data_IF_906382763956
#
_entry.id   IF_906382763956
#
_cell.length_a   1.000
_cell.length_b   1.000
_cell.length_c   1.000
_cell.angle_alpha   90.00
_cell.angle_beta   90.00
_cell.angle_gamma   90.00
#
_symmetry.space_group_name_H-M   'P 1'
#
loop_
_entity.id
_entity.type
_entity.pdbx_description
1 polymer ?
#
# COMPACT_ATOMS: atom_id res chain seq x y z
N UNK A 1 20.84 68.06 -12.04
CA UNK A 1 20.69 67.46 -13.50
C UNK A 1 21.88 66.16 -12.25
N UNK A 2 21.36 64.79 -12.65
CA UNK A 2 21.67 63.89 -13.03
C UNK A 2 20.97 62.82 -13.31
N UNK A 3 20.44 62.15 -14.28
CA UNK A 3 20.07 61.15 -14.81
C UNK A 3 20.15 59.98 -14.23
N UNK A 4 19.66 59.11 -13.61
CA UNK A 4 20.03 57.61 -13.59
C UNK A 4 19.02 56.45 -14.27
N UNK A 5 19.52 56.27 -15.10
CA UNK A 5 19.95 55.31 -16.60
C UNK A 5 19.56 53.90 -15.74
N UNK A 6 18.17 52.84 -15.61
CA UNK A 6 18.58 52.03 -15.17
C UNK A 6 18.44 51.05 -16.32
N UNK A 7 19.46 50.11 -16.64
CA UNK A 7 19.52 48.94 -17.33
C UNK A 7 18.74 47.74 -17.61
N UNK A 8 17.51 47.70 -18.63
CA UNK A 8 16.51 46.26 -18.47
C UNK A 8 17.80 45.90 -19.76
N UNK A 9 18.38 44.55 -18.75
CA UNK A 9 18.78 43.40 -19.64
C UNK A 9 17.55 42.08 -20.13
N UNK A 10 17.49 41.63 -20.94
CA UNK A 10 16.28 41.03 -21.55
C UNK A 10 15.88 39.67 -20.67
N UNK A 11 14.63 39.77 -21.33
CA UNK A 11 13.78 38.72 -20.54
C UNK A 11 13.64 37.85 -21.78
N UNK A 12 14.53 36.58 -21.44
CA UNK A 12 14.12 35.01 -22.25
C UNK A 12 12.45 35.01 -22.22
N UNK A 13 12.45 34.56 -23.22
CA UNK A 13 10.56 34.03 -23.74
C UNK A 13 10.36 32.79 -22.38
N UNK A 14 9.06 32.32 -21.94
CA UNK A 14 8.58 31.82 -21.23
C UNK A 14 8.56 30.08 -22.20
N UNK A 15 9.41 28.72 -22.07
CA UNK A 15 9.22 27.46 -22.74
C UNK A 15 7.82 27.09 -22.45
N UNK A 16 7.32 26.69 -23.82
CA UNK A 16 6.05 26.13 -24.01
C UNK A 16 5.78 25.44 -23.01
N UNK A 17 4.37 25.07 -22.08
CA UNK A 17 3.67 24.26 -21.88
C UNK A 17 3.22 23.17 -22.63
N UNK A 18 3.45 22.05 -22.83
CA UNK A 18 3.14 21.06 -23.01
C UNK A 18 1.74 20.59 -22.76
N UNK A 19 0.76 20.86 -23.96
CA UNK A 19 -0.71 20.93 -24.07
C UNK A 19 -0.42 19.21 -23.98
N UNK A 20 -1.28 18.47 -23.14
CA UNK A 20 -1.72 17.12 -22.80
C UNK A 20 -2.62 16.80 -23.30
N UNK A 21 -2.84 15.77 -24.22
CA UNK A 21 -3.67 15.67 -25.22
C UNK A 21 -5.14 15.00 -24.56
N UNK A 22 -6.09 15.33 -25.11
CA UNK A 22 -7.79 15.29 -24.70
C UNK A 22 -8.31 13.53 -24.58
N UNK A 23 -7.51 13.10 -23.80
CA UNK A 23 -8.22 11.56 -23.22
C UNK A 23 -8.02 11.36 -21.93
N UNK A 24 -8.25 12.06 -21.21
CA UNK A 24 -7.52 12.30 -19.84
C UNK A 24 -9.12 12.84 -19.36
N UNK A 25 -10.21 13.13 -19.55
CA UNK A 25 -11.04 13.79 -19.26
C UNK A 25 -12.36 12.80 -19.89
N UNK A 26 -13.08 11.61 -19.65
CA UNK A 26 -13.92 11.14 -19.57
C UNK A 26 -13.98 10.27 -18.29
N UNK A 27 -14.55 10.73 -17.45
CA UNK A 27 -14.59 9.38 -16.33
C UNK A 27 -15.98 9.91 -15.45
N UNK A 28 -16.81 10.83 -15.63
CA UNK A 28 -17.80 11.48 -14.61
C UNK A 28 -18.96 10.68 -15.19
N UNK A 29 -19.52 9.64 -14.43
CA UNK A 29 -20.55 9.39 -14.21
C UNK A 29 -20.69 7.69 -13.20
N UNK A 30 -21.89 7.59 -12.40
CA UNK A 30 -22.25 6.95 -12.06
C UNK A 30 -21.69 5.85 -11.50
N UNK A 31 -22.25 5.17 -9.97
CA UNK A 31 -22.97 4.94 -9.01
C UNK A 31 -22.74 4.15 -7.84
N UNK A 32 -23.41 4.69 -6.92
CA UNK A 32 -23.34 3.25 -5.19
C UNK A 32 -22.57 2.60 -5.56
N UNK A 33 -22.07 2.68 -4.00
CA UNK A 33 -21.10 1.98 -3.59
C UNK A 33 -20.77 0.39 -3.66
N UNK A 34 -19.81 -0.08 -3.24
CA UNK A 34 -19.02 -1.76 -3.64
C UNK A 34 -18.70 -2.05 -5.00
N UNK A 35 -19.13 -1.40 -6.01
CA UNK A 35 -18.73 -1.86 -7.48
C UNK A 35 -17.20 -1.52 -7.90
N UNK A 36 -16.43 -0.69 -7.20
CA UNK A 36 -14.88 0.35 -7.62
C UNK A 36 -13.97 -1.07 -7.17
N UNK A 37 -14.18 -2.28 -7.30
CA UNK A 37 -13.06 -2.96 -7.38
C UNK A 37 -12.62 -3.97 -8.62
N UNK A 38 -13.48 -4.08 -9.57
CA UNK A 38 -13.49 -4.76 -10.64
C UNK A 38 -12.53 -3.39 -12.06
N UNK A 39 -12.66 -1.87 -11.43
CA UNK A 39 -12.20 -1.05 -12.61
C UNK A 39 -10.55 -0.94 -12.06
N UNK A 40 -9.92 -1.48 -11.21
CA UNK A 40 -8.46 -1.78 -10.88
C UNK A 40 -7.62 -2.31 -12.35
N UNK A 41 -6.54 -1.58 -12.36
CA UNK A 41 -5.63 -2.04 -13.41
C UNK A 41 -5.38 -3.80 -13.04
N UNK A 42 -4.64 -3.76 -14.28
CA UNK A 42 -4.74 -5.59 -14.14
C UNK A 42 -3.54 -6.36 -13.43
N UNK A 43 -2.85 -5.58 -12.57
CA UNK A 43 -2.01 -5.49 -11.71
C UNK A 43 -2.29 -5.73 -10.13
N UNK A 44 -3.51 -5.33 -10.09
CA UNK A 44 -4.52 -5.43 -8.62
C UNK A 44 -5.74 -6.38 -8.71
N UNK A 45 -5.22 -7.24 -8.25
CA UNK A 45 -5.92 -8.56 -7.95
C UNK A 45 -7.33 -8.26 -7.07
N UNK A 46 -8.62 -8.58 -7.72
CA UNK A 46 -9.52 -8.10 -6.98
C UNK A 46 -10.53 -8.63 -5.49
N UNK A 47 -10.79 -8.27 -4.85
CA UNK A 47 -11.11 -9.50 -3.48
C UNK A 47 -11.66 -10.35 -3.55
N UNK A 48 -12.63 -10.56 -4.32
CA UNK A 48 -12.94 -12.17 -4.81
C UNK A 48 -11.97 -13.01 -5.19
N UNK A 49 -10.98 -12.45 -6.18
CA UNK A 49 -10.17 -13.73 -6.35
C UNK A 49 -8.59 -13.78 -5.67
N UNK A 50 -8.64 -13.16 -4.40
CA UNK A 50 -7.95 -13.03 -3.76
C UNK A 50 -8.05 -14.76 -2.65
N UNK A 51 -9.28 -14.76 -2.28
CA UNK A 51 -9.97 -16.16 -1.83
C UNK A 51 -9.00 -17.25 -1.72
N UNK A 52 -8.61 -17.40 -2.56
CA UNK A 52 -7.98 -18.94 -2.95
C UNK A 52 -6.55 -18.70 -3.33
N UNK A 53 -5.85 -17.93 -3.14
CA UNK A 53 -4.20 -17.38 -3.30
C UNK A 53 -3.34 -18.00 -1.82
N UNK A 54 -4.07 -17.61 -0.45
CA UNK A 54 -3.67 -18.20 0.69
C UNK A 54 -3.59 -19.74 1.27
N UNK A 55 -5.12 -20.14 0.20
CA UNK A 55 -4.96 -21.66 0.16
C UNK A 55 -4.27 -22.44 -0.77
N UNK A 56 -4.02 -21.55 -2.19
CA UNK A 56 -3.08 -22.01 -2.90
C UNK A 56 -1.45 -21.98 -2.31
N UNK A 57 -1.32 -21.19 -1.96
CA UNK A 57 0.37 -21.20 -0.92
C UNK A 57 0.23 -22.15 -0.08
N UNK A 58 -0.73 -22.67 0.45
CA UNK A 58 -0.79 -23.46 1.63
C UNK A 58 -0.78 -24.60 0.90
N UNK A 59 -0.97 -25.44 0.07
CA UNK A 59 -0.75 -26.35 -0.98
C UNK A 59 0.73 -26.81 -1.57
N UNK A 60 1.53 -25.42 -1.17
CA UNK A 60 3.18 -25.03 -1.79
C UNK A 60 3.82 -26.67 -0.99
N UNK A 61 4.85 -26.67 -1.58
CA UNK A 61 5.33 -27.99 -1.20
C UNK A 61 6.55 -27.07 -0.34
N UNK A 62 6.89 -25.96 -0.40
CA UNK A 62 7.40 -24.80 0.60
C UNK A 62 6.60 -24.57 1.46
N UNK A 63 6.88 -25.13 2.80
CA UNK A 63 5.67 -24.47 3.74
C UNK A 63 6.08 -23.53 4.59
N UNK A 64 7.12 -22.44 4.11
CA UNK A 64 7.28 -21.16 4.27
C UNK A 64 6.20 -19.83 3.45
N UNK A 65 5.88 -20.79 2.00
CA UNK A 65 5.34 -19.58 1.29
C UNK A 65 4.20 -18.92 1.65
N UNK A 66 3.35 -20.03 2.26
CA UNK A 66 2.10 -19.77 3.14
C UNK A 66 1.96 -18.20 4.10
N UNK A 67 2.67 -18.84 5.55
CA UNK A 67 3.14 -17.79 6.36
C UNK A 67 3.99 -15.92 5.63
N UNK A 68 4.89 -16.55 4.12
CA UNK A 68 5.05 -15.16 3.72
C UNK A 68 4.66 -14.27 3.10
N UNK A 69 3.41 -15.57 2.37
CA UNK A 69 2.20 -14.25 1.62
C UNK A 69 0.99 -14.07 2.62
N UNK A 70 1.20 -14.72 3.69
CA UNK A 70 -0.01 -14.36 4.96
C UNK A 70 0.69 -12.92 5.69
N UNK A 71 2.08 -12.44 6.03
CA UNK A 71 2.62 -11.61 6.05
C UNK A 71 2.99 -10.46 5.20
N UNK A 72 3.00 -10.63 3.65
CA UNK A 72 2.87 -10.06 2.66
C UNK A 72 1.33 -9.06 2.87
N UNK A 73 -0.02 -9.61 2.95
CA UNK A 73 -0.94 -9.39 2.86
C UNK A 73 -1.41 -8.52 4.10
N UNK A 74 -1.10 -8.89 5.37
CA UNK A 74 -1.55 -8.23 6.32
C UNK A 74 -0.50 -7.25 7.29
N UNK A 75 0.58 -7.14 6.31
CA UNK A 75 1.38 -5.60 6.42
C UNK A 75 2.16 -5.12 5.58
N UNK A 76 1.34 -5.40 3.83
CA UNK A 76 1.89 -4.76 2.74
C UNK A 76 3.17 -4.57 2.89
N UNK A 77 4.39 -5.57 3.58
CA UNK A 77 6.27 -5.79 3.08
C UNK A 77 5.91 -6.41 1.93
N UNK A 78 7.05 -5.81 0.93
CA UNK A 78 7.62 -6.48 -0.19
C UNK A 78 8.26 -7.58 0.40
N UNK A 79 7.51 -9.07 -0.62
CA UNK A 79 8.15 -10.16 -1.16
C UNK A 79 9.53 -10.10 -0.39
N UNK A 80 10.46 -9.54 -0.28
CA UNK A 80 11.94 -9.75 -0.08
C UNK A 80 12.25 -9.47 1.15
N UNK A 81 11.32 -8.78 1.76
CA UNK A 81 10.99 -8.03 3.05
C UNK A 81 10.38 -9.04 4.25
N UNK A 82 9.64 -9.79 3.70
CA UNK A 82 8.68 -10.71 4.73
C UNK A 82 9.10 -12.35 4.37
N UNK A 83 9.92 -12.58 3.26
CA UNK A 83 10.86 -14.08 3.53
C UNK A 83 12.20 -13.29 3.96
N UNK A 84 12.96 -12.50 4.36
CA UNK A 84 14.35 -12.48 4.79
C UNK A 84 13.81 -11.74 6.72
N UNK A 85 13.17 -12.26 7.01
CA UNK A 85 13.18 -11.69 8.61
C UNK A 85 13.72 -12.41 9.47
N UNK A 86 14.29 -12.16 10.63
CA UNK A 86 15.08 -13.50 11.36
C UNK A 86 13.97 -13.72 12.42
N UNK A 87 14.12 -14.64 13.92
CA UNK A 87 12.87 -14.95 14.72
C UNK A 87 12.95 -13.55 15.64
N UNK A 88 14.07 -12.42 15.78
CA UNK A 88 13.97 -11.35 16.53
C UNK A 88 13.09 -10.26 15.81
N UNK A 89 12.59 -10.27 14.71
CA UNK A 89 12.05 -9.41 13.81
C UNK A 89 10.51 -9.73 14.17
N UNK A 90 10.22 -10.52 14.65
CA UNK A 90 8.43 -11.14 14.80
C UNK A 90 8.09 -11.25 16.30
N UNK A 91 7.53 -10.43 16.70
CA UNK A 91 7.50 -10.73 18.36
C UNK A 91 6.55 -9.65 18.71
N UNK A 92 5.63 -10.17 20.14
CA UNK A 92 4.63 -8.98 20.53
C UNK A 92 3.56 -8.53 18.99
N UNK A 93 2.76 -9.72 19.05
CA UNK A 93 2.01 -9.14 18.10
C UNK A 93 2.77 -8.20 16.88
N UNK A 94 3.80 -8.07 16.50
CA UNK A 94 4.47 -7.35 15.53
C UNK A 94 5.24 -7.79 14.64
N UNK A 95 5.09 -7.62 12.77
CA UNK A 95 6.90 -7.35 12.58
C UNK A 95 7.44 -6.36 12.19
N UNK A 96 8.65 -6.43 12.65
CA UNK A 96 9.52 -5.57 12.74
C UNK A 96 10.52 -5.23 10.78
N UNK A 97 10.47 -4.64 10.19
CA UNK A 97 11.29 -4.29 8.82
C UNK A 97 12.24 -3.80 8.76
N UNK A 98 13.14 -3.55 8.81
CA UNK A 98 14.37 -2.96 8.87
C UNK A 98 15.15 -2.68 7.49
N UNK A 99 15.08 -1.42 6.74
CA UNK A 99 15.73 -1.04 5.42
C UNK A 99 16.63 -0.11 5.83
N UNK A 100 17.96 -0.92 5.27
CA UNK A 100 19.52 -0.24 5.06
C UNK A 100 19.80 1.27 4.61
N UNK A 101 19.19 0.95 3.35
CA UNK A 101 19.31 1.83 2.50
C UNK A 101 18.66 2.95 3.14
N UNK A 102 17.52 3.41 3.29
CA UNK A 102 16.57 4.62 3.49
C UNK A 102 16.78 4.56 5.12
N UNK A 103 16.63 4.07 5.99
CA UNK A 103 17.11 4.05 7.11
C UNK A 103 15.50 4.00 7.88
N UNK A 104 14.53 3.98 7.11
CA UNK A 104 12.59 3.43 7.50
C UNK A 104 12.78 2.28 8.09
N UNK A 105 12.81 2.10 9.44
CA UNK A 105 12.55 0.78 10.23
C UNK A 105 10.99 0.95 10.15
N UNK A 106 10.41 -0.04 10.33
CA UNK A 106 8.81 0.46 10.09
C UNK A 106 8.45 -1.32 11.51
N UNK A 107 7.39 -1.25 12.25
CA UNK A 107 7.14 -1.90 13.05
C UNK A 107 4.93 -2.13 12.98
N UNK A 108 4.53 -3.41 12.14
CA UNK A 108 3.33 -3.55 11.79
C UNK A 108 2.68 -4.03 12.05
N UNK A 109 1.47 -4.33 13.30
CA UNK A 109 1.08 -4.60 13.91
C UNK A 109 0.24 -6.17 13.10
N UNK A 110 0.58 -7.39 13.86
CA UNK A 110 0.05 -8.90 13.00
C UNK A 110 -0.40 -9.72 14.02
N UNK A 111 -1.92 -10.10 12.94
CA UNK A 111 -2.31 -11.23 14.18
C UNK A 111 -1.46 -12.10 14.81
N UNK A 112 -2.19 -12.62 15.74
CA UNK A 112 -1.66 -13.48 16.65
C UNK A 112 -1.31 -14.78 16.31
N UNK A 113 -2.57 -15.29 15.88
CA UNK A 113 -2.25 -16.74 14.91
C UNK A 113 -1.39 -16.66 13.70
N UNK A 114 -1.17 -15.58 12.96
CA UNK A 114 -0.06 -15.30 11.84
C UNK A 114 1.77 -15.43 12.46
N UNK A 115 1.85 -14.93 13.81
CA UNK A 115 3.20 -14.97 14.32
C UNK A 115 3.13 -16.26 15.21
N UNK A 116 2.09 -16.74 15.80
CA UNK A 116 2.41 -18.21 16.19
C UNK A 116 2.65 -19.15 14.83
N UNK A 117 2.07 -18.90 13.50
CA UNK A 117 2.39 -19.49 12.58
C UNK A 117 3.82 -19.86 11.96
N UNK A 118 3.98 -18.40 11.46
CA UNK A 118 5.57 -17.61 11.24
C UNK A 118 6.60 -18.30 12.17
N UNK A 119 6.44 -18.33 13.65
CA UNK A 119 7.28 -18.87 14.66
C UNK A 119 7.21 -20.67 14.40
N UNK A 120 6.17 -21.37 14.56
CA UNK A 120 6.12 -22.70 14.38
C UNK A 120 6.74 -23.34 13.49
N UNK A 121 6.48 -22.75 12.00
CA UNK A 121 6.89 -23.31 10.81
C UNK A 121 8.41 -22.53 10.41
N UNK A 122 8.78 -21.72 11.05
CA UNK A 122 10.42 -20.88 11.05
C UNK A 122 11.35 -21.99 11.85
N UNK A 123 12.33 -21.78 10.45
CA UNK A 123 13.48 -22.57 10.60
C UNK A 123 14.22 -21.95 11.92
N UNK A 124 14.60 -23.12 12.58
CA UNK A 124 15.46 -23.02 14.11
C UNK A 124 16.89 -22.07 14.31
N UNK A 125 16.86 -21.37 15.48
CA UNK A 125 18.68 -20.56 15.35
C UNK A 125 17.91 -19.06 14.94
N UNK A 126 19.16 -18.30 14.78
CA UNK A 126 19.00 -16.67 14.92
C UNK A 126 19.31 -16.17 13.44
N UNK A 127 19.31 -17.06 12.39
CA UNK A 127 19.43 -16.70 11.25
C UNK A 127 17.55 -16.19 10.63
N UNK A 128 17.51 -16.27 8.93
CA UNK A 128 16.22 -15.74 8.57
C UNK A 128 15.41 -17.01 9.07
N UNK A 129 14.00 -16.94 9.29
CA UNK A 129 12.66 -17.46 9.91
C UNK A 129 12.08 -18.20 8.29
N UNK A 130 12.60 -18.17 7.39
CA UNK A 130 12.25 -18.28 6.22
C UNK A 130 12.90 -19.08 4.90
N UNK A 131 12.98 -20.16 4.32
CA UNK A 131 13.97 -20.57 3.16
C UNK A 131 13.40 -19.64 1.65
N UNK A 132 14.09 -19.46 1.03
CA UNK A 132 13.57 -18.61 -0.10
C UNK A 132 12.57 -19.41 -0.65
N UNK A 133 10.98 -18.69 -0.82
CA UNK A 133 10.06 -19.77 -1.26
C UNK A 133 9.13 -18.62 -2.39
N UNK A 134 9.77 -17.61 -2.71
CA UNK A 134 9.70 -16.45 -4.16
C UNK A 134 9.08 -17.68 -5.49
N UNK A 135 9.88 -18.47 -5.54
CA UNK A 135 9.75 -19.42 -7.26
C UNK A 135 8.62 -20.50 -6.75
N UNK A 136 8.13 -20.63 -5.12
CA UNK A 136 6.75 -21.84 -4.93
C UNK A 136 5.82 -20.76 -4.94
N UNK A 137 6.13 -19.32 -4.18
CA UNK A 137 4.96 -18.27 -4.45
C UNK A 137 4.47 -18.13 -5.84
N UNK A 138 5.44 -18.03 -6.96
CA UNK A 138 4.96 -17.39 -8.14
C UNK A 138 3.87 -18.98 -8.98
N UNK A 139 4.67 -20.02 -8.48
CA UNK A 139 3.55 -21.75 -8.93
C UNK A 139 2.48 -21.15 -8.27
N UNK A 140 2.57 -20.83 -6.76
CA UNK A 140 0.89 -20.74 -6.27
C UNK A 140 0.19 -19.95 -7.25
N UNK A 141 0.67 -18.58 -7.50
CA UNK A 141 -0.08 -17.71 -8.20
C UNK A 141 -0.45 -17.96 -9.42
N UNK A 142 0.37 -18.63 -10.42
CA UNK A 142 0.12 -19.11 -11.31
C UNK A 142 -1.06 -20.27 -11.53
N UNK A 143 -1.09 -21.05 -10.10
CA UNK A 143 -2.27 -22.21 -10.09
C UNK A 143 -3.63 -21.18 -9.83
N UNK A 144 -3.61 -20.21 -9.39
CA UNK A 144 -5.13 -19.07 -9.49
C UNK A 144 -5.05 -18.58 -10.33
N UNK A 145 -4.53 -19.09 -11.74
CA UNK A 145 -4.90 -18.32 -12.85
C UNK A 145 -4.24 -16.46 -13.53
N UNK A 146 -3.59 -16.56 -12.18
CA UNK A 146 -2.94 -15.15 -12.23
C UNK A 146 -1.49 -15.05 -13.10
N UNK A 147 -1.10 -14.25 -14.16
CA UNK A 147 -0.30 -14.05 -14.99
C UNK A 147 0.47 -12.54 -14.77
N UNK A 148 1.09 -11.93 -13.84
CA UNK A 148 1.66 -10.72 -14.07
C UNK A 148 3.22 -11.00 -13.63
N UNK A 149 3.73 -10.72 -14.95
CA UNK A 149 5.42 -10.37 -14.77
C UNK A 149 5.95 -9.51 -14.81
N UNK A 150 7.08 -9.41 -13.96
CA UNK A 150 7.46 -7.88 -13.29
C UNK A 150 6.74 -7.62 -12.14
N UNK A 151 5.76 -8.01 -11.73
CA UNK A 151 4.87 -7.54 -10.28
C UNK A 151 4.79 -8.32 -9.06
N UNK A 152 5.48 -9.30 -9.68
CA UNK A 152 5.12 -10.46 -8.58
C UNK A 152 5.71 -10.53 -6.78
N UNK A 153 6.24 -9.65 -7.00
CA UNK A 153 7.33 -8.81 -5.68
C UNK A 153 6.75 -7.95 -4.86
N UNK A 154 5.54 -7.37 -5.78
CA UNK A 154 5.37 -6.40 -5.07
C UNK A 154 3.60 -6.34 -5.09
N UNK A 155 3.07 -7.45 -5.61
CA UNK A 155 1.54 -7.59 -5.98
C UNK A 155 1.08 -7.84 -4.71
N UNK A 156 1.03 -8.57 -3.55
CA UNK A 156 0.46 -8.66 -2.53
C UNK A 156 0.56 -7.30 -1.76
N UNK A 157 1.96 -6.20 -2.00
CA UNK A 157 1.70 -5.15 -1.02
C UNK A 157 0.99 -4.37 -1.82
N UNK A 158 0.57 -4.04 -3.16
CA UNK A 158 -0.29 -3.43 -3.85
C UNK A 158 -1.53 -3.72 -3.46
N UNK A 159 -1.89 -5.08 -3.79
CA UNK A 159 -3.23 -5.71 -3.21
C UNK A 159 -3.73 -4.71 -1.89
N UNK A 160 -2.95 -4.99 -0.40
CA UNK A 160 -2.83 -4.75 1.05
C UNK A 160 -3.24 -3.41 0.56
N UNK A 161 -2.62 -2.39 -0.05
CA UNK A 161 -2.75 -0.93 -0.22
C UNK A 161 -4.24 -0.62 -0.76
N UNK A 162 -4.24 -1.33 -2.37
CA UNK A 162 -5.71 -1.00 -2.46
C UNK A 162 -6.91 -1.21 -1.67
N UNK A 163 -6.74 -2.61 -1.29
CA UNK A 163 -7.92 -2.86 -0.09
C UNK A 163 -7.78 -1.84 1.57
N UNK A 164 -6.78 -1.27 1.58
CA UNK A 164 -6.93 -0.51 3.24
C UNK A 164 -7.30 1.01 2.64
N UNK A 165 -6.75 1.44 1.10
CA UNK A 165 -7.61 2.36 0.48
C UNK A 165 -9.16 2.92 0.47
N UNK A 166 -9.75 1.33 0.14
CA UNK A 166 -10.92 1.07 -0.18
C UNK A 166 -12.01 1.29 1.15
N UNK A 167 -11.42 1.14 2.66
CA UNK A 167 -11.96 1.26 3.87
C UNK A 167 -11.40 2.25 4.57
N UNK A 168 -10.22 2.99 4.59
CA UNK A 168 -9.58 3.77 4.99
C UNK A 168 -8.76 4.78 4.79
N UNK A 169 -8.65 5.72 5.47
CA UNK A 169 -7.72 6.75 6.00
C UNK A 169 -6.18 7.02 5.12
N UNK A 170 -6.04 7.75 3.95
CA UNK A 170 -4.78 7.86 3.13
C UNK A 170 -3.38 8.05 3.62
N UNK A 171 -3.63 8.43 5.40
CA UNK A 171 -2.07 9.18 6.08
C UNK A 171 -1.63 7.38 6.21
N UNK A 172 -2.80 6.34 6.55
CA UNK A 172 -2.12 5.29 7.48
C UNK A 172 -1.24 4.54 6.70
N UNK A 173 -1.81 4.16 5.04
CA UNK A 173 -0.47 3.29 4.18
C UNK A 173 0.52 3.80 3.98
N UNK A 174 0.78 5.14 4.24
CA UNK A 174 2.08 5.71 3.42
C UNK A 174 3.22 4.92 4.98
N UNK A 175 2.82 5.14 6.11
CA UNK A 175 3.71 4.69 7.37
C UNK A 175 3.56 3.02 7.33
N UNK A 176 2.58 2.37 7.15
CA UNK A 176 2.52 0.84 7.01
C UNK A 176 3.34 0.66 6.02
N UNK A 177 3.62 1.22 4.92
CA UNK A 177 4.25 0.83 3.59
C UNK A 177 5.50 1.41 3.70
N UNK A 178 5.99 2.10 4.87
CA UNK A 178 7.16 2.79 4.19
C UNK A 178 7.61 3.55 3.10
N UNK A 179 6.76 4.15 2.78
CA UNK A 179 7.19 5.18 1.76
C UNK A 179 7.34 6.55 1.69
N UNK A 180 8.75 6.93 1.51
CA UNK A 180 9.34 8.25 1.65
C UNK A 180 8.56 9.05 1.10
N UNK A 181 7.86 9.37 0.65
CA UNK A 181 6.94 10.47 -0.07
C UNK A 181 5.15 9.71 0.05
N UNK A 182 4.46 11.15 0.54
CA UNK A 182 2.89 10.83 -0.01
C UNK A 182 2.35 10.57 -1.31
N UNK A 183 3.37 11.11 -2.42
CA UNK A 183 2.92 10.94 -3.65
C UNK A 183 3.22 9.45 -4.04
N UNK A 184 4.10 8.23 -3.37
CA UNK A 184 3.56 6.89 -3.66
C UNK A 184 2.45 6.85 -3.23
N UNK A 185 1.77 6.70 -2.14
CA UNK A 185 0.78 6.43 -1.42
C UNK A 185 -0.34 7.06 -1.81
N UNK A 186 -0.31 8.25 -2.88
CA UNK A 186 -1.35 8.45 -3.64
C UNK A 186 -1.80 8.42 -5.24
N UNK A 187 -0.90 7.00 -4.97
CA UNK A 187 -1.10 6.31 -6.56
C UNK A 187 -2.87 5.52 -6.35
N UNK A 188 -3.06 5.08 -4.47
CA UNK A 188 -4.24 4.51 -4.70
C UNK A 188 -5.08 5.38 -3.98
N UNK A 189 -4.57 6.29 -4.06
CA UNK A 189 -5.88 7.93 -3.14
C UNK A 189 -7.30 7.75 -4.53
N UNK A 190 -7.29 7.40 -5.67
CA UNK A 190 -8.80 7.47 -6.16
C UNK A 190 -9.57 5.64 -5.69
N UNK A 191 -9.23 5.37 -4.39
CA UNK A 191 -10.03 4.25 -4.24
C UNK A 191 -10.09 4.49 -2.35
N UNK A 192 -9.95 5.57 -2.25
CA UNK A 192 -10.44 6.19 -1.09
C UNK A 192 -12.20 6.59 -1.24
N UNK A 193 -12.84 6.36 -0.43
CA UNK A 193 -14.40 7.33 -0.28
C UNK A 193 -14.07 8.49 0.00
N UNK A 194 -14.96 9.49 -0.57
CA UNK A 194 -15.19 10.77 -0.39
C UNK A 194 -15.22 10.91 1.23
N UNK A 195 -14.23 11.00 1.98
CA UNK A 195 -14.58 11.23 3.45
C UNK A 195 -15.28 12.83 4.10
N UNK A 196 -15.73 13.05 3.27
CA UNK A 196 -16.25 14.55 3.44
C UNK A 196 -17.17 15.06 4.75
N UNK A 197 -18.12 13.85 5.12
CA UNK A 197 -18.37 13.86 6.35
C UNK A 197 -17.92 13.55 7.58
N UNK A 198 -16.40 13.44 7.39
CA UNK A 198 -16.03 13.04 8.54
C UNK A 198 -15.60 14.97 9.08
N UNK A 199 -15.63 15.15 8.44
CA UNK A 199 -14.91 16.84 8.70
C UNK A 199 -16.19 17.35 9.52
N UNK A 200 -17.19 17.25 9.39
CA UNK A 200 -18.80 18.06 9.72
C UNK A 200 -17.92 17.20 11.07
N UNK A 201 -18.11 15.89 11.03
CA UNK A 201 -17.74 15.02 12.43
C UNK A 201 -16.20 15.56 13.33
N UNK A 202 -15.33 16.07 12.82
CA UNK A 202 -14.28 16.37 13.10
C UNK A 202 -14.38 17.90 13.62
N UNK A 203 -15.51 18.93 13.54
CA UNK A 203 -15.41 20.44 13.25
C UNK A 203 -15.30 20.40 14.45
N UNK A 204 -14.49 22.14 15.15
CA UNK A 204 -14.30 22.15 16.29
C UNK A 204 -16.07 22.51 16.81
N UNK A 205 -16.80 23.42 15.76
CA UNK A 205 -18.44 23.37 16.58
C UNK A 205 -18.98 22.49 17.46
N UNK A 206 -18.90 21.26 16.45
CA UNK A 206 -19.57 19.65 16.97
C UNK A 206 -18.54 19.42 17.97
N UNK A 207 -17.25 19.27 18.11
CA UNK A 207 -16.23 18.72 19.45
C UNK A 207 -16.82 19.43 20.54
N UNK A 208 -16.97 20.75 20.31
CA UNK A 208 -17.18 21.76 21.54
C UNK A 208 -18.03 21.30 22.12
N UNK A 209 -19.42 20.67 21.37
CA UNK A 209 -20.57 20.86 21.91
C UNK A 209 -21.51 22.16 21.74
N UNK A 210 -20.67 22.98 21.09
CA UNK A 210 -21.55 24.37 20.91
C UNK A 210 -22.75 24.37 20.24
N UNK A 211 -23.95 24.12 20.81
CA UNK A 211 -24.99 24.57 20.28
C UNK A 211 -25.32 25.96 19.47
N UNK A 212 -25.87 26.37 18.45
CA UNK A 212 -26.02 27.10 17.49
C UNK A 212 -27.75 28.16 18.16
N UNK A 213 -27.80 29.04 18.67
CA UNK A 213 -28.89 29.55 19.44
C UNK A 213 -29.41 29.82 18.14
N UNK A 214 -30.91 29.65 17.37
CA UNK A 214 -31.72 30.07 16.70
C UNK A 214 -32.10 31.11 17.00
N UNK A 215 -31.93 32.40 15.81
CA UNK A 215 -32.84 33.48 16.27
C UNK A 215 -34.45 33.88 15.88
#
# INVERSE_FOLDING_TARGET
MANFRLHFAGQQPPTKIREHSPEDLDFVRADSGLSSLDALPPHIVSAASFSQLPEECKRSTNNHTYPVALLCLVTGARWDEAESPTRAAIYGGKAHYHRTKNRQSRSVPIPKDVEALALKVGMPGNGRLFMPCRSAFRCAYRRCGFDTPGQMTHILRHTFASHYMAGGDILGPQRILGHSSITMTMRYAHLSPDHLESALRLSPLIQSGHAVVSA
#
